data_IF_443589596370
#
_entry.id   IF_443589596370
#
_cell.length_a   1.000
_cell.length_b   1.000
_cell.length_c   1.000
_cell.angle_alpha   90.00
_cell.angle_beta   90.00
_cell.angle_gamma   90.00
#
_symmetry.space_group_name_H-M   'P 1'
#
loop_
_entity.id
_entity.type
_entity.pdbx_description
1 polymer ?
#
# COMPACT_ATOMS: atom_id res chain seq x y z
N UNK A 1 -16.32 3.81 -12.78
CA UNK A 1 -16.66 4.39 -11.45
C UNK A 1 -17.91 5.20 -11.81
N UNK A 2 -18.24 6.18 -12.19
CA UNK A 2 -19.13 7.08 -12.70
C UNK A 2 -20.42 6.00 -13.66
N UNK A 3 -20.00 5.25 -14.65
CA UNK A 3 -20.97 4.52 -15.37
C UNK A 3 -21.14 3.01 -14.35
N UNK A 4 -20.70 2.32 -13.70
CA UNK A 4 -20.91 1.55 -13.10
C UNK A 4 -22.45 1.75 -11.91
N UNK A 5 -22.20 3.32 -11.22
CA UNK A 5 -23.26 4.45 -10.72
C UNK A 5 -24.35 4.42 -11.38
N UNK A 6 -24.14 4.71 -12.33
CA UNK A 6 -25.45 4.73 -13.55
C UNK A 6 -26.14 3.45 -13.62
N UNK A 7 -25.52 2.56 -13.92
CA UNK A 7 -25.70 0.80 -14.31
C UNK A 7 -26.76 0.44 -12.59
N UNK A 8 -26.57 1.47 -11.44
CA UNK A 8 -27.63 0.74 -10.32
C UNK A 8 -26.11 0.38 -9.48
N UNK A 9 -25.16 0.20 -9.86
CA UNK A 9 -24.35 0.07 -8.32
C UNK A 9 -23.43 1.26 -7.88
N UNK A 10 -23.59 0.71 -6.43
CA UNK A 10 -23.64 1.02 -4.78
C UNK A 10 -21.43 1.48 -5.17
N UNK A 11 -21.22 2.82 -5.70
CA UNK A 11 -19.90 2.70 -5.12
C UNK A 11 -19.49 3.72 -4.02
N UNK A 12 -18.38 3.53 -3.06
CA UNK A 12 -17.93 4.04 -2.04
C UNK A 12 -16.69 4.56 -2.29
N UNK A 13 -15.70 5.27 -1.95
CA UNK A 13 -14.43 5.68 -1.88
C UNK A 13 -14.40 6.46 -1.15
N UNK A 14 -13.35 6.29 -0.70
CA UNK A 14 -11.85 6.98 0.57
C UNK A 14 -10.71 7.17 -0.68
N UNK A 15 -10.69 8.51 -0.11
CA UNK A 15 -9.10 9.33 -1.11
C UNK A 15 -8.47 9.97 0.34
N UNK A 16 -7.04 9.87 0.63
CA UNK A 16 -6.67 10.61 1.32
C UNK A 16 -6.41 11.63 0.93
N UNK A 17 -6.93 13.04 1.73
CA UNK A 17 -6.67 14.25 1.89
C UNK A 17 -5.31 14.91 1.15
N UNK A 18 -4.25 14.41 1.85
CA UNK A 18 -2.54 15.02 1.42
C UNK A 18 -2.58 14.50 0.41
N UNK A 19 -2.74 13.16 0.00
CA UNK A 19 -2.28 12.50 -1.49
C UNK A 19 -3.39 12.78 -2.41
N UNK A 20 -3.99 14.02 -2.53
CA UNK A 20 -5.14 14.01 -3.61
C UNK A 20 -4.94 15.98 -3.36
N UNK A 21 -4.13 16.83 -2.68
CA UNK A 21 -3.91 17.75 -2.78
C UNK A 21 -4.23 18.48 -3.95
N UNK A 22 -3.13 17.93 -4.59
CA UNK A 22 -2.93 19.02 -6.09
C UNK A 22 -4.29 18.38 -7.13
N UNK A 23 -5.51 17.49 -6.54
CA UNK A 23 -6.32 17.00 -7.73
C UNK A 23 -7.51 18.36 -7.62
N UNK A 24 -8.26 19.46 -8.59
CA UNK A 24 -9.11 19.91 -8.95
C UNK A 24 -10.47 19.32 -7.84
N UNK A 25 -10.83 20.13 -7.13
CA UNK A 25 -11.94 20.12 -6.53
C UNK A 25 -13.57 19.88 -7.77
N UNK A 26 -13.56 19.80 -8.77
CA UNK A 26 -14.34 19.70 -10.04
C UNK A 26 -13.99 17.95 -9.72
N UNK A 27 -13.20 17.36 -9.69
CA UNK A 27 -13.11 16.46 -10.42
C UNK A 27 -13.68 15.55 -8.99
N UNK A 28 -13.74 15.83 -7.75
CA UNK A 28 -14.65 15.40 -6.48
C UNK A 28 -16.09 15.75 -7.16
N UNK A 29 -16.40 16.55 -6.93
CA UNK A 29 -17.50 17.39 -7.19
C UNK A 29 -18.41 16.40 -8.30
N UNK A 30 -17.61 16.42 -9.29
CA UNK A 30 -18.36 15.47 -10.61
C UNK A 30 -18.61 13.84 -10.27
N UNK A 31 -17.99 13.87 -9.19
CA UNK A 31 -18.04 12.14 -8.78
C UNK A 31 -19.17 12.15 -7.77
N UNK A 32 -19.26 13.34 -7.34
CA UNK A 32 -20.41 13.20 -6.16
C UNK A 32 -21.69 13.85 -6.54
N UNK A 33 -21.89 13.91 -7.94
CA UNK A 33 -22.97 14.79 -9.05
C UNK A 33 -23.72 13.59 -9.50
N UNK A 34 -22.49 12.71 -9.72
CA UNK A 34 -22.88 11.41 -10.14
C UNK A 34 -23.57 10.26 -9.18
N UNK A 35 -23.70 10.58 -8.00
CA UNK A 35 -24.67 9.66 -7.34
C UNK A 35 -23.18 8.52 -5.89
N UNK A 36 -21.81 9.02 -6.70
CA UNK A 36 -20.60 8.21 -5.66
C UNK A 36 -20.07 9.04 -4.50
N UNK A 37 -20.33 8.10 -3.69
CA UNK A 37 -20.20 8.40 -2.49
C UNK A 37 -18.47 8.69 -1.81
N UNK A 38 -18.32 10.07 -1.91
CA UNK A 38 -17.23 10.40 -1.59
C UNK A 38 -16.35 10.47 -0.18
N UNK A 39 -15.68 10.14 0.50
CA UNK A 39 -14.87 10.15 2.06
C UNK A 39 -13.78 10.72 1.89
N UNK A 40 -13.13 12.12 2.57
CA UNK A 40 -12.04 12.51 2.56
C UNK A 40 -11.40 11.78 3.98
N UNK A 41 -10.38 11.31 3.72
CA UNK A 41 -9.37 10.51 4.84
C UNK A 41 -8.34 11.96 5.38
N UNK A 42 -8.83 11.75 6.83
CA UNK A 42 -7.93 13.18 7.07
C UNK A 42 -8.23 14.55 6.87
N UNK A 43 -9.09 14.94 6.57
CA UNK A 43 -9.17 16.35 5.91
C UNK A 43 -8.41 17.20 6.32
N UNK A 44 -7.49 18.02 5.34
CA UNK A 44 -6.52 19.59 6.37
C UNK A 44 -7.79 20.04 6.20
N UNK A 45 -7.60 20.57 7.79
CA UNK A 45 -8.31 21.24 8.48
C UNK A 45 -7.18 22.66 8.84
N UNK A 46 -7.37 23.38 7.71
CA UNK A 46 -6.11 24.50 8.07
C UNK A 46 -6.37 25.36 9.92
N UNK A 47 -7.69 24.93 10.28
CA UNK A 47 -8.10 25.75 11.74
C UNK A 47 -7.41 24.93 12.85
N UNK A 48 -7.29 23.53 12.39
CA UNK A 48 -6.30 22.78 12.98
C UNK A 48 -4.81 22.44 13.06
N UNK A 49 -4.47 22.84 11.47
CA UNK A 49 -2.94 23.14 11.47
C UNK A 49 -2.12 24.16 12.65
N UNK A 50 -2.88 24.44 13.29
CA UNK A 50 -1.87 26.24 14.19
C UNK A 50 -1.61 25.09 15.86
N UNK A 51 -2.15 23.82 15.67
CA UNK A 51 -1.80 22.86 17.17
C UNK A 51 -0.93 21.69 17.00
N UNK A 52 0.03 21.53 17.77
CA UNK A 52 0.31 19.95 18.27
C UNK A 52 0.34 18.95 17.58
N UNK A 53 -1.37 18.51 17.40
CA UNK A 53 -2.06 17.35 17.38
C UNK A 53 -2.33 16.94 15.72
N UNK A 54 -1.75 17.93 14.56
CA UNK A 54 -1.80 17.73 13.39
C UNK A 54 -0.86 16.71 12.87
N UNK A 55 -0.70 15.44 12.94
CA UNK A 55 0.31 14.10 12.77
C UNK A 55 0.27 14.22 10.85
N UNK A 56 0.95 15.19 10.42
CA UNK A 56 0.93 14.85 8.70
C UNK A 56 1.47 13.55 8.22
N UNK A 57 1.60 12.60 9.18
CA UNK A 57 2.23 10.88 8.77
C UNK A 57 0.81 10.26 9.21
N UNK A 58 -0.77 10.67 9.64
CA UNK A 58 -1.62 10.08 9.84
C UNK A 58 -2.38 9.56 8.86
N UNK A 59 -1.88 9.22 7.96
CA UNK A 59 -2.35 9.23 6.17
C UNK A 59 -3.18 7.85 6.37
N UNK A 60 -4.02 7.50 5.78
CA UNK A 60 -4.33 5.96 4.69
C UNK A 60 -3.97 5.84 3.59
N UNK A 61 -2.98 5.03 4.31
CA UNK A 61 -1.74 4.23 3.52
C UNK A 61 -2.29 2.76 2.38
N UNK A 62 -3.66 2.37 3.07
CA UNK A 62 -3.93 1.64 2.35
C UNK A 62 -4.42 1.95 1.06
N UNK A 63 -4.39 0.37 -0.01
CA UNK A 63 -4.79 0.59 -1.32
C UNK A 63 -5.72 -0.35 -1.11
N UNK A 64 -6.91 -0.34 -1.28
CA UNK A 64 -7.69 -1.37 -1.43
C UNK A 64 -9.17 -1.12 -2.19
N UNK A 65 -8.93 -1.88 -3.46
CA UNK A 65 -10.70 -2.11 -4.18
C UNK A 65 -11.00 -3.26 -3.72
N UNK A 66 -12.44 -3.40 -3.16
CA UNK A 66 -13.34 -4.26 -2.74
C UNK A 66 -14.65 -4.42 -4.21
N UNK A 67 -14.65 -5.30 -4.67
CA UNK A 67 -15.81 -6.28 -5.71
C UNK A 67 -17.29 -6.95 -5.32
N UNK A 68 -18.31 -6.36 -5.38
CA UNK A 68 -19.67 -7.12 -5.13
C UNK A 68 -19.31 -7.58 -3.24
N UNK A 69 -18.13 -7.55 -2.09
CA UNK A 69 -18.15 -8.34 -1.06
C UNK A 69 -17.27 -9.73 -1.40
N UNK A 70 -17.02 -9.85 -2.45
CA UNK A 70 -16.28 -11.33 -3.05
C UNK A 70 -14.96 -11.51 -3.30
N UNK A 71 -14.76 -9.87 -4.11
CA UNK A 71 -13.35 -9.55 -4.91
C UNK A 71 -12.20 -8.75 -4.17
N UNK A 72 -11.35 -8.99 -3.54
CA UNK A 72 -10.60 -7.74 -3.17
C UNK A 72 -9.17 -7.85 -3.82
N UNK A 73 -8.60 -6.46 -3.86
CA UNK A 73 -7.40 -5.96 -4.79
C UNK A 73 -6.65 -5.51 -3.27
N UNK A 74 -5.24 -5.62 -2.72
CA UNK A 74 -4.89 -4.80 -1.91
C UNK A 74 -2.94 -5.46 -2.29
N UNK A 75 -2.39 -3.92 -1.67
CA UNK A 75 -1.09 -3.83 -2.19
C UNK A 75 -0.21 -2.45 -2.02
N UNK A 76 0.81 -2.63 -2.82
CA UNK A 76 1.27 -0.53 -2.98
C UNK A 76 1.11 0.10 -3.93
N UNK A 77 0.47 -0.39 -5.17
CA UNK A 77 -0.06 0.08 -6.19
C UNK A 77 -0.97 1.36 -5.90
N UNK A 78 -0.48 2.56 -6.37
CA UNK A 78 -1.68 3.46 -5.87
C UNK A 78 -2.52 3.84 -7.48
N UNK A 79 -3.66 4.51 -7.59
CA UNK A 79 -4.23 4.85 -8.68
C UNK A 79 -3.74 6.47 -9.17
N UNK A 80 -2.30 6.45 -9.85
CA UNK A 80 -2.19 7.56 -10.28
C UNK A 80 -0.96 7.26 -12.10
N UNK A 81 -0.76 8.49 -12.42
CA UNK A 81 -0.23 8.54 -13.72
C UNK A 81 1.01 7.78 -13.56
N UNK A 82 2.03 7.96 -12.21
CA UNK A 82 3.38 7.41 -11.91
C UNK A 82 3.07 6.20 -12.50
N UNK A 83 2.42 5.17 -12.49
CA UNK A 83 1.93 3.37 -12.36
C UNK A 83 1.06 3.56 -14.19
N UNK A 84 0.71 4.44 -14.52
CA UNK A 84 0.08 4.32 -15.88
C UNK A 84 1.43 4.61 -17.26
N UNK A 85 2.61 4.71 -16.94
CA UNK A 85 3.73 4.98 -17.75
C UNK A 85 4.29 3.21 -17.67
N UNK A 86 3.65 2.88 -16.58
CA UNK A 86 4.60 1.43 -16.21
C UNK A 86 3.66 -0.26 -16.71
N UNK A 87 2.41 0.42 -17.09
CA UNK A 87 1.77 -0.71 -18.11
C UNK A 87 2.43 -1.07 -19.65
N UNK A 88 2.92 -2.55 -19.59
CA UNK A 88 3.61 -2.88 -21.16
C UNK A 88 2.75 -2.68 -22.50
N UNK A 89 1.67 -2.09 -22.14
CA UNK A 89 0.32 -1.56 -22.37
C UNK A 89 0.97 -0.59 -23.49
N UNK A 90 1.46 0.60 -22.81
CA UNK A 90 1.93 1.73 -23.04
C UNK A 90 3.13 2.30 -23.35
N UNK A 91 4.13 1.12 -23.16
CA UNK A 91 5.15 1.14 -23.76
C UNK A 91 5.40 0.73 -25.42
N UNK A 92 4.41 -0.09 -25.83
CA UNK A 92 4.08 -0.50 -27.42
C UNK A 92 3.18 0.66 -28.25
N UNK A 93 2.83 1.59 -27.43
CA UNK A 93 2.39 3.18 -28.15
C UNK A 93 3.17 4.17 -28.28
N UNK A 94 4.00 4.25 -27.50
CA UNK A 94 4.72 5.18 -27.10
C UNK A 94 6.37 5.33 -27.59
N UNK A 95 6.77 4.95 -28.82
CA UNK A 95 7.73 4.84 -29.30
C UNK A 95 8.50 6.12 -29.90
N UNK A 96 7.74 7.09 -28.90
CA UNK A 96 8.52 8.42 -29.11
C UNK A 96 8.93 9.11 -27.87
N UNK A 97 9.42 8.53 -26.66
CA UNK A 97 9.96 8.95 -25.48
C UNK A 97 11.24 8.92 -25.77
N UNK A 98 11.62 10.41 -26.03
CA UNK A 98 13.35 10.78 -26.12
C UNK A 98 13.97 10.44 -24.09
N UNK A 99 14.59 8.81 -24.55
CA UNK A 99 16.14 9.07 -24.31
C UNK A 99 15.76 8.89 -22.44
N UNK A 100 14.81 9.28 -21.98
CA UNK A 100 14.65 8.80 -20.33
C UNK A 100 14.38 7.24 -20.14
N UNK A 101 15.07 6.87 -19.05
CA UNK A 101 14.87 5.38 -18.73
C UNK A 101 13.41 5.39 -18.00
N UNK A 102 12.52 4.86 -18.98
CA UNK A 102 11.18 4.44 -19.24
C UNK A 102 10.78 3.19 -18.06
N UNK A 103 11.98 2.60 -17.40
CA UNK A 103 11.58 2.02 -16.16
C UNK A 103 10.38 2.21 -15.61
N UNK A 104 8.90 1.68 -15.83
CA UNK A 104 7.82 2.04 -15.68
C UNK A 104 7.74 1.68 -13.84
N UNK A 105 7.60 2.05 -12.74
CA UNK A 105 6.98 1.78 -11.40
C UNK A 105 6.98 0.30 -11.28
N UNK A 106 8.15 -0.10 -10.44
CA UNK A 106 7.79 -1.62 -9.80
C UNK A 106 7.06 -1.65 -8.19
N UNK A 107 5.90 -2.48 -8.73
CA UNK A 107 5.33 -2.38 -7.02
C UNK A 107 4.51 -3.92 -7.14
N UNK A 108 3.85 -4.39 -6.25
CA UNK A 108 3.11 -5.80 -5.79
C UNK A 108 1.85 -5.43 -5.52
N UNK A 109 1.14 -5.81 -6.21
CA UNK A 109 -0.31 -6.03 -5.87
C UNK A 109 -1.28 -7.07 -5.84
N UNK A 110 -1.91 -7.64 -5.07
CA UNK A 110 -2.56 -9.15 -4.60
C UNK A 110 -3.65 -9.03 -5.34
N UNK A 111 -4.44 -9.79 -5.49
CA UNK A 111 -5.52 -10.20 -6.26
C UNK A 111 -6.30 -11.52 -5.11
N UNK A 112 -7.17 -11.01 -4.28
CA UNK A 112 -8.46 -12.19 -3.16
C UNK A 112 -9.00 -12.35 -3.75
N UNK A 113 -9.32 -13.30 -3.54
CA UNK A 113 -11.08 -14.31 -3.81
C UNK A 113 -11.05 -15.17 -2.81
N UNK A 114 -11.93 -15.22 -2.37
CA UNK A 114 -12.84 -16.15 -1.09
C UNK A 114 -12.59 -15.75 0.30
N UNK A 115 -12.23 -16.58 1.14
CA UNK A 115 -12.88 -15.75 2.96
C UNK A 115 -12.05 -15.43 3.20
N UNK A 116 -11.10 -14.48 2.61
CA UNK A 116 -10.30 -13.34 3.01
C UNK A 116 -10.92 -12.18 3.36
N UNK A 117 -11.66 -12.16 1.72
CA UNK A 117 -12.25 -11.04 1.33
C UNK A 117 -12.99 -10.19 2.50
N UNK A 118 -13.94 -11.14 3.41
CA UNK A 118 -14.71 -9.88 4.07
C UNK A 118 -13.72 -9.07 5.46
N UNK A 119 -12.72 -9.87 5.79
CA UNK A 119 -11.72 -9.16 6.24
C UNK A 119 -11.03 -8.03 6.01
N UNK A 120 -10.62 -7.92 4.86
CA UNK A 120 -10.32 -6.96 3.92
C UNK A 120 -11.58 -5.94 3.64
N UNK A 121 -12.76 -6.17 3.40
CA UNK A 121 -14.41 -5.33 3.29
C UNK A 121 -14.30 -4.63 5.01
N UNK A 122 -14.23 -5.29 5.83
CA UNK A 122 -14.33 -4.95 7.28
C UNK A 122 -13.10 -3.72 7.23
N UNK A 123 -12.00 -4.08 7.03
CA UNK A 123 -10.73 -2.67 7.03
C UNK A 123 -11.22 -1.69 6.58
N UNK A 124 -11.99 -1.79 5.28
CA UNK A 124 -12.92 -0.96 4.16
C UNK A 124 -13.91 -0.08 5.49
N UNK A 125 -15.15 -0.61 6.26
CA UNK A 125 -16.48 -0.44 6.72
C UNK A 125 -15.64 0.15 7.82
N UNK A 126 -14.32 -0.14 8.55
CA UNK A 126 -14.09 0.20 10.19
C UNK A 126 -13.32 1.88 9.88
N UNK A 127 -12.50 2.00 8.54
CA UNK A 127 -12.25 3.38 7.95
C UNK A 127 -12.83 4.50 7.17
N UNK A 128 -14.06 4.16 6.94
CA UNK A 128 -15.42 4.65 6.71
C UNK A 128 -15.86 5.15 7.81
N UNK A 129 -16.31 4.44 8.84
CA UNK A 129 -16.89 4.85 10.32
C UNK A 129 -15.67 5.80 11.23
N UNK A 130 -14.60 5.30 11.14
CA UNK A 130 -13.91 6.45 11.58
C UNK A 130 -13.95 7.79 11.13
N UNK A 131 -14.15 8.05 9.82
CA UNK A 131 -14.39 9.58 9.60
C UNK A 131 -15.84 10.32 10.22
N UNK A 132 -15.95 9.78 11.33
CA UNK A 132 -17.88 10.00 11.30
C UNK A 132 -18.36 9.96 10.03
N UNK A 133 -18.51 9.74 8.79
CA UNK A 133 -19.52 9.67 8.28
C UNK A 133 -20.64 9.51 7.80
N UNK A 134 -21.55 9.46 6.84
CA UNK A 134 -22.86 9.18 6.46
C UNK A 134 -22.84 7.58 6.74
N UNK A 135 -23.64 6.87 6.71
CA UNK A 135 -24.17 5.93 6.77
C UNK A 135 -23.80 5.15 5.18
N UNK A 136 -22.48 3.98 5.24
CA UNK A 136 -22.72 3.45 3.89
C UNK A 136 -23.71 2.65 3.81
N UNK A 137 -24.86 3.28 2.24
CA UNK A 137 -25.66 3.06 1.19
C UNK A 137 -25.95 1.53 1.91
N UNK A 138 -26.98 1.14 1.86
CA UNK A 138 -27.66 -0.19 1.97
C UNK A 138 -27.20 -0.72 0.63
N UNK A 139 -26.46 -2.29 0.72
CA UNK A 139 -25.72 -2.88 -0.12
C UNK A 139 -25.57 -4.34 0.37
N UNK A 140 -25.48 -5.63 -0.38
CA UNK A 140 -25.17 -6.47 0.04
C UNK A 140 -23.11 -6.54 0.64
N UNK A 141 -22.78 -6.08 1.66
CA UNK A 141 -21.15 -5.58 1.61
C UNK A 141 -20.72 -7.28 2.41
N UNK A 142 -21.25 -8.16 2.72
CA UNK A 142 -20.54 -9.37 3.50
C UNK A 142 -21.47 -10.53 2.70
N UNK A 143 -21.36 -10.82 1.32
CA UNK A 143 -22.34 -12.29 0.59
C UNK A 143 -21.24 -13.54 1.28
N UNK A 144 -22.22 -14.25 1.35
CA UNK A 144 -21.56 -15.94 1.83
C UNK A 144 -20.41 -15.81 1.02
N UNK A 145 -19.31 -16.20 1.40
CA UNK A 145 -18.10 -16.82 0.89
C UNK A 145 -18.16 -17.98 0.69
N UNK A 146 -17.39 -18.11 -0.79
CA UNK A 146 -17.36 -19.80 -1.10
C UNK A 146 -15.54 -19.62 -1.15
N UNK A 147 -15.14 -21.18 -0.41
CA UNK A 147 -13.87 -21.08 -0.14
C UNK A 147 -13.62 -21.64 -1.73
N UNK A 148 -12.25 -20.52 -1.88
CA UNK A 148 -11.31 -20.83 -2.98
C UNK A 148 -9.98 -20.77 -3.10
N UNK A 149 -9.29 -21.44 -3.46
CA UNK A 149 -7.55 -22.10 -3.60
C UNK A 149 -7.03 -23.26 -2.14
N UNK A 150 -5.90 -23.10 -2.45
CA UNK A 150 -5.48 -24.16 -1.08
C UNK A 150 -4.71 -23.20 0.01
N UNK A 151 -4.25 -22.31 -0.50
CA UNK A 151 -4.07 -21.23 0.35
C UNK A 151 -4.47 -20.48 1.70
N UNK A 152 -3.78 -20.63 3.17
CA UNK A 152 -4.23 -20.24 4.14
C UNK A 152 -4.09 -18.44 4.27
N UNK A 153 -4.99 -17.70 4.11
CA UNK A 153 -4.96 -15.98 3.55
C UNK A 153 -5.07 -15.45 5.51
N UNK A 154 -4.29 -14.83 5.95
CA UNK A 154 -4.28 -13.66 6.75
C UNK A 154 -4.56 -12.64 7.10
N UNK A 155 -5.71 -11.56 6.78
CA UNK A 155 -5.22 -10.33 6.69
C UNK A 155 -4.91 -9.81 7.97
N UNK A 156 -4.32 -8.85 8.16
CA UNK A 156 -3.90 -7.92 8.96
C UNK A 156 -3.95 -6.50 8.65
N UNK A 157 -4.63 -5.91 9.47
CA UNK A 157 -5.32 -4.44 9.26
C UNK A 157 -4.34 -3.58 10.30
N UNK A 158 -3.72 -2.29 9.96
CA UNK A 158 -3.40 -1.27 10.61
C UNK A 158 -4.61 -0.25 11.29
N UNK A 159 -4.87 -0.37 12.52
CA UNK A 159 -5.37 0.81 13.03
C UNK A 159 -4.92 1.79 13.78
N UNK A 160 -5.10 2.85 13.61
CA UNK A 160 -4.42 4.39 14.58
C UNK A 160 -4.12 3.71 15.96
N UNK A 161 -4.91 2.98 16.73
CA UNK A 161 -4.71 2.88 17.80
C UNK A 161 -4.22 1.11 18.43
N UNK A 162 -4.02 -0.23 17.49
CA UNK A 162 -3.60 -1.01 16.74
C UNK A 162 -2.75 -1.64 17.64
N UNK A 163 -2.19 -2.23 18.16
CA UNK A 163 -1.04 -3.46 18.67
C UNK A 163 0.08 -3.66 17.80
N UNK A 164 0.65 -2.82 16.46
CA UNK A 164 1.43 -3.15 15.88
C UNK A 164 1.12 -4.56 14.99
N UNK A 165 0.07 -5.66 15.02
CA UNK A 165 -0.16 -6.81 14.47
C UNK A 165 0.66 -6.93 13.25
N UNK A 166 0.54 -6.05 12.21
CA UNK A 166 1.68 -6.25 10.85
C UNK A 166 2.98 -6.55 11.48
N UNK A 167 3.86 -5.75 12.41
CA UNK A 167 4.86 -5.90 12.70
C UNK A 167 5.39 -7.15 13.57
N UNK A 168 4.61 -6.78 14.36
CA UNK A 168 4.41 -8.39 15.07
C UNK A 168 4.55 -9.78 14.44
N UNK A 169 3.82 -9.82 13.22
CA UNK A 169 3.64 -10.74 12.44
C UNK A 169 4.43 -11.01 11.49
N UNK A 170 5.44 -9.66 10.74
CA UNK A 170 6.85 -9.60 10.33
C UNK A 170 7.70 -10.38 11.28
N UNK A 171 7.89 -9.81 11.68
CA UNK A 171 8.91 -10.24 13.41
C UNK A 171 8.81 -11.49 13.31
N UNK A 172 7.76 -12.22 13.82
CA UNK A 172 7.45 -13.92 13.75
C UNK A 172 8.04 -14.21 12.20
N UNK A 173 7.38 -14.28 11.24
CA UNK A 173 8.21 -14.47 9.69
C UNK A 173 9.77 -14.65 9.73
N UNK A 174 10.59 -13.50 10.02
CA UNK A 174 11.93 -13.31 10.05
C UNK A 174 12.22 -14.61 11.01
N UNK A 175 11.49 -14.13 12.49
CA UNK A 175 12.41 -16.03 13.33
C UNK A 175 11.80 -16.63 12.87
N UNK A 176 11.35 -17.16 12.09
CA UNK A 176 10.77 -18.79 12.29
C UNK A 176 11.15 -19.20 10.57
N UNK A 177 11.75 -18.10 9.71
CA UNK A 177 12.26 -18.55 8.36
C UNK A 177 13.25 -19.62 8.31
N UNK A 178 13.11 -20.80 7.57
CA UNK A 178 14.24 -21.97 7.62
C UNK A 178 14.83 -22.19 6.49
N UNK A 179 14.56 -21.67 5.23
CA UNK A 179 15.25 -21.65 4.23
C UNK A 179 15.93 -20.47 3.24
N UNK A 180 14.63 -19.21 3.52
CA UNK A 180 15.27 -18.23 2.67
C UNK A 180 14.47 -17.04 2.92
N UNK A 181 14.89 -15.76 2.94
CA UNK A 181 14.12 -14.50 3.60
C UNK A 181 14.59 -13.77 2.17
N UNK A 182 13.19 -13.17 1.37
CA UNK A 182 13.43 -12.37 0.64
C UNK A 182 12.67 -11.06 0.81
N UNK A 183 13.15 -9.99 1.15
CA UNK A 183 12.56 -8.82 1.46
C UNK A 183 12.87 -7.81 -0.27
N UNK A 184 11.23 -7.25 -0.26
CA UNK A 184 11.24 -6.16 -0.79
C UNK A 184 10.49 -4.95 -0.33
N UNK A 185 11.07 -3.74 -0.35
CA UNK A 185 10.16 -2.26 0.44
C UNK A 185 10.98 -1.28 -0.19
N UNK A 186 10.12 -0.31 -0.17
CA UNK A 186 10.38 0.82 -0.83
C UNK A 186 11.25 1.82 0.60
N UNK A 187 11.54 1.25 1.68
CA UNK A 187 12.31 2.25 2.73
C UNK A 187 12.74 0.67 3.56
N UNK A 188 14.17 0.68 3.65
CA UNK A 188 14.44 -0.24 4.74
C UNK A 188 15.52 0.31 5.67
N UNK A 189 14.79 0.82 6.85
CA UNK A 189 14.83 0.85 7.93
C UNK A 189 14.32 0.49 9.23
N UNK A 190 15.62 -0.70 9.60
CA UNK A 190 14.86 -1.93 10.53
C UNK A 190 15.24 -1.01 12.26
N UNK A 191 14.34 -1.20 13.09
CA UNK A 191 14.67 -1.57 14.19
C UNK A 191 15.43 -2.12 14.73
N UNK A 192 16.09 -2.08 16.22
CA UNK A 192 16.94 -3.58 16.78
C UNK A 192 16.39 -4.62 16.98
N UNK A 193 15.00 -4.85 17.22
CA UNK A 193 14.78 -5.62 17.14
C UNK A 193 14.29 -6.34 15.87
N UNK A 194 13.79 -5.93 14.49
CA UNK A 194 14.11 -6.38 13.24
C UNK A 194 15.72 -6.53 12.85
N UNK A 195 16.47 -6.31 13.12
CA UNK A 195 18.26 -6.24 12.98
C UNK A 195 18.49 -7.07 13.66
N UNK A 196 17.97 -7.81 14.62
CA UNK A 196 18.27 -8.84 15.60
C UNK A 196 17.90 -10.16 14.71
N UNK A 197 16.21 -10.07 14.51
CA UNK A 197 16.04 -11.18 13.72
C UNK A 197 16.56 -11.77 12.26
N UNK A 198 16.69 -10.78 11.57
CA UNK A 198 17.42 -10.95 10.62
C UNK A 198 18.66 -11.30 10.60
N UNK A 199 19.50 -10.94 11.49
CA UNK A 199 21.30 -11.27 11.93
C UNK A 199 21.13 -12.64 12.37
N UNK A 200 20.03 -13.12 13.13
CA UNK A 200 19.68 -14.56 13.87
C UNK A 200 19.54 -15.59 12.42
N UNK A 201 18.54 -15.21 11.64
CA UNK A 201 17.88 -15.83 10.69
C UNK A 201 19.53 -16.17 9.55
N UNK A 202 20.06 -15.22 9.12
CA UNK A 202 21.42 -14.79 7.95
C UNK A 202 22.51 -16.27 8.79
N UNK A 203 22.51 -16.89 10.04
CA UNK A 203 23.34 -17.51 10.02
C UNK A 203 23.09 -19.21 9.76
N UNK A 204 21.21 -19.07 9.48
CA UNK A 204 21.16 -20.72 8.54
C UNK A 204 20.25 -20.17 7.42
N UNK A 205 19.34 -19.22 7.19
CA UNK A 205 18.80 -19.31 5.79
C UNK A 205 19.72 -17.84 4.98
N UNK A 206 19.26 -18.37 3.45
CA UNK A 206 19.82 -17.62 2.44
C UNK A 206 19.03 -16.31 2.46
N UNK A 207 19.31 -15.01 2.02
CA UNK A 207 18.75 -13.76 2.21
C UNK A 207 19.04 -12.78 1.27
N UNK A 208 17.80 -12.60 0.29
CA UNK A 208 17.97 -11.44 -0.85
C UNK A 208 17.38 -9.99 -0.61
N UNK A 209 18.08 -8.95 -0.72
CA UNK A 209 17.02 -7.90 -0.53
C UNK A 209 17.35 -6.84 -1.63
N UNK A 210 16.04 -6.81 -2.29
CA UNK A 210 15.52 -5.82 -3.67
C UNK A 210 15.30 -4.57 -2.91
N UNK A 211 16.39 -3.71 -2.18
CA UNK A 211 15.88 -2.44 -2.01
C UNK A 211 16.29 -1.59 -3.43
N UNK A 212 14.89 -0.90 -3.63
CA UNK A 212 14.99 0.34 -5.13
C UNK A 212 14.55 1.27 -4.43
N UNK A 213 15.24 2.50 -4.02
CA UNK A 213 15.28 3.81 -5.14
C UNK A 213 16.45 4.42 -5.39
N UNK A 214 16.81 4.29 -6.52
CA UNK A 214 18.28 4.93 -6.63
C UNK A 214 17.59 6.56 -7.03
N UNK A 215 18.48 7.59 -6.59
CA UNK A 215 18.54 8.82 -6.17
C UNK A 215 17.54 9.54 -7.07
N UNK A 216 16.20 9.79 -7.28
CA UNK A 216 15.77 10.58 -7.80
C UNK A 216 14.92 12.06 -7.16
N UNK A 217 15.89 12.85 -6.47
CA UNK A 217 15.19 13.70 -5.71
C UNK A 217 15.09 14.89 -6.48
N UNK A 218 14.09 15.72 -6.73
CA UNK A 218 13.91 17.23 -7.37
C UNK A 218 14.81 17.94 -6.25
N UNK A 219 15.30 18.74 -7.48
CA UNK A 219 16.75 19.86 -6.53
C UNK A 219 15.29 20.71 -5.99
N UNK A 220 15.48 20.06 -4.04
CA UNK A 220 15.20 22.05 -3.52
C UNK A 220 15.05 21.05 -2.17
N UNK A 221 15.69 21.40 -0.80
CA UNK A 221 15.68 20.91 0.33
C UNK A 221 17.27 19.81 0.26
N UNK A 222 18.28 20.38 0.57
CA UNK A 222 19.84 19.73 1.15
C UNK A 222 20.17 20.60 2.04
N UNK A 223 20.07 19.67 3.56
CA UNK A 223 21.14 19.92 4.54
C UNK A 223 21.98 18.54 4.69
N UNK A 224 23.15 18.77 4.95
CA UNK A 224 24.18 17.75 5.11
C UNK A 224 23.89 16.94 6.12
N UNK A 225 23.60 15.25 5.87
CA UNK A 225 24.24 14.59 7.23
C UNK A 225 25.01 13.34 6.18
N UNK A 226 26.20 13.11 6.91
CA UNK A 226 27.52 12.38 5.67
C UNK A 226 27.02 11.21 5.81
N UNK A 227 28.03 10.75 5.10
CA UNK A 227 28.39 9.09 4.08
C UNK A 227 28.35 8.03 5.00
N UNK A 228 27.60 7.13 4.79
CA UNK A 228 27.57 5.71 5.23
C UNK A 228 27.67 4.92 3.62
N UNK A 229 29.06 4.07 3.94
CA UNK A 229 29.13 3.46 2.67
C UNK A 229 28.37 2.20 2.11
N UNK A 230 28.69 1.51 1.01
CA UNK A 230 28.08 0.78 0.66
C UNK A 230 28.76 -0.49 0.60
N UNK A 231 28.49 -1.43 1.05
CA UNK A 231 28.86 -3.12 1.37
C UNK A 231 28.03 -4.02 1.20
N UNK A 232 27.92 -4.60 -0.23
CA UNK A 232 27.24 -5.75 -0.49
C UNK A 232 27.52 -7.16 0.41
N UNK A 233 26.66 -7.22 1.21
CA UNK A 233 27.11 -8.95 1.89
C UNK A 233 26.90 -9.98 1.46
N UNK A 234 28.73 -10.62 0.83
CA UNK A 234 28.36 -11.74 0.10
C UNK A 234 29.39 -12.33 0.82
N UNK A 235 28.87 -13.40 1.85
CA UNK A 235 29.53 -14.45 1.93
C UNK A 235 29.07 -15.43 2.69
N UNK A 236 28.64 -16.73 2.63
CA UNK A 236 29.77 -17.65 1.82
C UNK A 236 29.52 -19.07 1.57
N UNK A 237 29.72 -19.87 1.04
CA UNK A 237 29.90 -21.10 0.76
C UNK A 237 31.09 -21.64 -0.27
N UNK A 238 32.14 -22.03 0.70
CA UNK A 238 33.08 -23.06 0.33
C UNK A 238 33.76 -24.06 0.83
N UNK A 239 33.71 -24.90 0.88
CA UNK A 239 33.70 -26.57 1.48
C UNK A 239 34.98 -26.93 1.04
N UNK A 240 35.34 -27.89 1.71
CA UNK A 240 36.35 -28.55 1.56
C UNK A 240 38.07 -28.57 0.82
N UNK A 241 38.97 -29.46 1.28
CA UNK A 241 39.85 -30.39 2.22
C UNK A 241 40.93 -29.62 3.16
#
# INVERSE_FOLDING_TARGET
MILKQREGIVVNVIYGSVGTINVPQAFFERMRSSGIHLLAFNPVNPAKLRGSGWKLNNRGHRKLLIIDGKVAFTGGVNISDTYANSSLFRARFDQRANGRDDSGWRDTHLKIEGPAVPALQWAFVQAWLEQDADELRGADYFPKQVVMGDKVVRVLASAPHGHFEIYKALLLALQEAKQSIYITCAYFVPDKQTLSALTNAARGVWMCNSCFPAFQTPASCATPAGPATHNSWKQGGESTS
#
